data_IF_799462809586
#
_entry.id   IF_799462809586
#
_cell.length_a   1.000
_cell.length_b   1.000
_cell.length_c   1.000
_cell.angle_alpha   90.00
_cell.angle_beta   90.00
_cell.angle_gamma   90.00
#
_symmetry.space_group_name_H-M   'P 1'
#
loop_
_entity.id
_entity.type
_entity.pdbx_description
1 polymer ?
#
# COMPACT_ATOMS: atom_id res chain seq x y z
N UNK A 1 -30.05 22.34 -8.59
CA UNK A 1 -28.45 21.88 -9.12
C UNK A 1 -27.71 22.95 -8.82
N UNK A 2 -27.68 22.99 -7.47
CA UNK A 2 -26.64 24.27 -6.97
C UNK A 2 -24.97 23.42 -7.45
N UNK A 3 -24.48 24.54 -8.18
CA UNK A 3 -23.27 23.83 -8.27
C UNK A 3 -22.00 24.35 -7.36
N UNK A 4 -22.40 22.75 -6.38
CA UNK A 4 -22.09 22.67 -5.12
C UNK A 4 -20.73 23.66 -4.45
N UNK A 5 -20.55 24.71 -3.47
CA UNK A 5 -19.53 25.47 -2.82
C UNK A 5 -18.13 25.10 -3.85
N UNK A 6 -17.27 25.93 -4.25
CA UNK A 6 -15.96 25.86 -4.69
C UNK A 6 -15.27 25.32 -3.80
N UNK A 7 -15.33 25.83 -2.26
CA UNK A 7 -14.86 24.92 -1.55
C UNK A 7 -14.32 23.23 -1.14
N UNK A 8 -16.05 22.67 -1.25
CA UNK A 8 -16.14 21.27 -1.36
C UNK A 8 -15.21 20.78 -2.04
N UNK A 9 -15.25 21.40 -3.66
CA UNK A 9 -14.64 20.64 -4.65
C UNK A 9 -13.25 21.09 -4.50
N UNK A 10 -12.64 21.74 -3.67
CA UNK A 10 -11.21 22.40 -3.61
C UNK A 10 -11.15 21.46 -2.50
N UNK A 11 -11.61 20.78 -1.44
CA UNK A 11 -11.27 19.65 -0.76
C UNK A 11 -11.20 17.85 -1.42
N UNK A 12 -12.67 18.03 -2.32
CA UNK A 12 -12.13 17.12 -3.10
C UNK A 12 -10.94 16.69 -3.66
N UNK A 13 -10.38 17.90 -4.74
CA UNK A 13 -9.16 17.61 -5.60
C UNK A 13 -8.05 17.69 -4.42
N UNK A 14 -8.20 18.23 -3.84
CA UNK A 14 -6.53 18.07 -2.62
C UNK A 14 -6.78 16.57 -2.17
N UNK A 15 -7.77 15.97 -1.50
CA UNK A 15 -7.75 14.74 -1.07
C UNK A 15 -7.53 13.52 -2.05
N UNK A 16 -8.29 13.91 -3.66
CA UNK A 16 -8.10 13.05 -4.66
C UNK A 16 -5.85 13.20 -4.76
N UNK A 17 -5.52 14.75 -5.09
CA UNK A 17 -4.22 14.36 -4.81
C UNK A 17 -3.09 13.59 -4.25
N UNK A 18 -3.60 14.10 -3.21
CA UNK A 18 -3.29 13.48 -1.73
C UNK A 18 -2.88 12.08 -2.37
N UNK A 19 -4.18 11.40 -2.47
CA UNK A 19 -4.41 9.66 -2.99
C UNK A 19 -3.76 9.00 -3.87
N UNK A 20 -3.34 10.22 -4.85
CA UNK A 20 -2.22 9.58 -6.10
C UNK A 20 -1.25 9.95 -5.55
N UNK A 21 -0.60 10.81 -4.63
CA UNK A 21 0.33 11.19 -4.68
C UNK A 21 1.01 9.88 -3.16
N UNK A 22 0.15 9.19 -2.36
CA UNK A 22 0.40 7.89 -1.54
C UNK A 22 0.61 6.91 -2.71
N UNK A 23 0.01 6.73 -4.39
CA UNK A 23 0.05 5.62 -4.66
C UNK A 23 1.40 5.61 -5.15
N UNK A 24 2.00 6.95 -5.58
CA UNK A 24 3.48 7.37 -6.26
C UNK A 24 4.46 6.99 -5.28
N UNK A 25 4.23 7.16 -3.81
CA UNK A 25 5.55 6.49 -3.37
C UNK A 25 5.88 5.39 -3.73
N UNK A 26 7.25 5.64 -3.45
CA UNK A 26 8.24 4.61 -3.92
C UNK A 26 8.19 3.15 -3.15
N UNK A 27 8.15 1.75 -3.27
CA UNK A 27 7.72 0.80 -2.86
C UNK A 27 8.58 0.81 -1.19
N UNK A 28 10.00 1.56 -1.30
CA UNK A 28 10.51 1.74 0.09
C UNK A 28 9.68 2.52 1.19
N UNK A 29 8.71 3.51 0.49
CA UNK A 29 7.37 4.25 1.92
C UNK A 29 6.34 3.92 1.64
N UNK A 30 6.00 2.96 0.82
CA UNK A 30 4.65 1.93 1.01
C UNK A 30 4.48 1.06 2.27
N UNK A 31 3.81 1.65 3.26
CA UNK A 31 3.36 1.07 4.31
C UNK A 31 3.93 0.37 4.88
N UNK A 32 3.89 -1.20 4.90
CA UNK A 32 4.79 -1.97 5.66
C UNK A 32 5.98 -2.05 5.24
N UNK A 33 6.72 -1.09 3.98
CA UNK A 33 7.68 -1.61 3.40
C UNK A 33 8.79 -0.17 4.10
N UNK A 34 8.19 0.59 5.02
CA UNK A 34 9.04 1.38 5.85
C UNK A 34 9.81 1.15 6.60
N UNK A 35 11.20 1.86 6.35
CA UNK A 35 12.46 1.41 7.26
C UNK A 35 12.52 0.04 6.56
N UNK A 36 12.26 -1.02 5.83
CA UNK A 36 13.15 -2.23 5.31
C UNK A 36 14.27 -2.09 4.24
N UNK A 37 15.35 -2.58 4.65
CA UNK A 37 16.26 -2.66 3.58
C UNK A 37 15.49 -3.82 2.65
N UNK A 38 16.12 -3.67 1.59
CA UNK A 38 15.89 -4.57 0.41
C UNK A 38 16.49 -6.48 1.15
N UNK A 39 17.25 -6.74 1.71
CA UNK A 39 17.21 -7.78 1.76
C UNK A 39 16.14 -8.51 2.85
N UNK A 40 15.92 -7.36 3.61
CA UNK A 40 14.47 -7.71 4.81
C UNK A 40 13.41 -7.76 4.51
N UNK A 41 13.21 -7.24 2.81
CA UNK A 41 11.81 -7.62 2.14
C UNK A 41 11.68 -8.80 1.74
N UNK A 42 12.67 -9.05 1.00
CA UNK A 42 13.44 -10.69 0.49
C UNK A 42 12.92 -11.75 1.71
N UNK A 43 13.71 -11.77 2.70
CA UNK A 43 13.61 -12.49 3.79
C UNK A 43 11.62 -12.73 4.06
N UNK A 44 11.33 -11.85 4.53
CA UNK A 44 9.29 -11.43 4.55
C UNK A 44 9.03 -12.52 3.46
N UNK A 45 8.54 -11.95 2.45
CA UNK A 45 8.44 -12.77 1.08
C UNK A 45 8.51 -14.45 0.55
N UNK A 46 10.09 -14.58 1.51
CA UNK A 46 10.22 -15.99 1.53
C UNK A 46 9.84 -16.99 2.60
N UNK A 47 9.58 -16.24 4.03
CA UNK A 47 8.82 -16.82 5.03
C UNK A 47 7.65 -16.54 4.32
N UNK A 48 6.85 -15.70 4.82
CA UNK A 48 5.44 -16.18 3.66
C UNK A 48 4.79 -17.20 2.94
N UNK A 49 6.09 -17.58 1.98
CA UNK A 49 6.26 -18.18 0.98
C UNK A 49 6.04 -20.02 1.48
N UNK A 50 7.49 -20.04 2.65
CA UNK A 50 7.12 -21.08 3.04
C UNK A 50 5.65 -21.70 4.09
N UNK A 51 5.41 -20.65 4.77
CA UNK A 51 4.26 -20.82 5.74
C UNK A 51 3.08 -20.75 4.48
N UNK A 52 3.20 -20.81 3.58
CA UNK A 52 2.16 -21.14 2.31
C UNK A 52 1.98 -22.26 2.15
N UNK A 53 3.19 -22.74 1.93
CA UNK A 53 3.45 -24.47 0.89
C UNK A 53 3.58 -25.01 2.20
N UNK A 54 3.81 -24.80 3.80
CA UNK A 54 3.50 -25.64 4.94
C UNK A 54 2.21 -25.78 4.82
N UNK A 55 1.11 -25.18 4.95
CA UNK A 55 -0.23 -24.75 5.14
C UNK A 55 -0.82 -25.81 3.69
N UNK A 56 -0.07 -25.66 3.26
CA UNK A 56 -0.72 -26.29 1.53
C UNK A 56 -0.73 -27.81 2.00
N UNK A 57 0.49 -28.28 2.82
CA UNK A 57 0.61 -29.54 2.91
C UNK A 57 0.39 -30.05 4.00
N UNK A 58 0.06 -29.26 5.31
CA UNK A 58 -1.32 -29.36 6.11
C UNK A 58 -2.59 -30.00 6.06
N UNK A 59 -3.25 -29.29 4.47
CA UNK A 59 -4.50 -29.13 3.83
C UNK A 59 -4.22 -30.44 2.87
N UNK A 60 -3.32 -31.48 2.84
CA UNK A 60 -3.72 -32.91 2.40
C UNK A 60 -3.62 -33.55 2.87
#
# INVERSE_FOLDING_TARGET
MARGNARDLAREKNQKKQQEQAKRKGIADKGSNQGLTLEQRKQRDADRMREKQQKKQEDK
#
